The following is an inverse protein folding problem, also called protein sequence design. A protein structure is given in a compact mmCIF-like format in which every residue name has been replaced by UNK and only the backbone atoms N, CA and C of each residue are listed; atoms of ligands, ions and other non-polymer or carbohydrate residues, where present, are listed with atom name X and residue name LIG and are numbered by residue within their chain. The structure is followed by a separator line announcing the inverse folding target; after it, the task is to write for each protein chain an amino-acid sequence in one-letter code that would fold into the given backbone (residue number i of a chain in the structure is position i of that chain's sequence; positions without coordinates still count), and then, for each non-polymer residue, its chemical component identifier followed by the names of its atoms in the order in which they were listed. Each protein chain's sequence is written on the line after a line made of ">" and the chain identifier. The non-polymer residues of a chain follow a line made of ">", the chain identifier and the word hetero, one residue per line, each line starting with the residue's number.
data_IF_551956328263
#
_entry.id   IF_551956328263
#
_cell.length_a   1.000
_cell.length_b   1.000
_cell.length_c   1.000
_cell.angle_alpha   90.00
_cell.angle_beta   90.00
_cell.angle_gamma   90.00
#
_symmetry.space_group_name_H-M   'P 1'
#
loop_
_entity.id
_entity.type
_entity.pdbx_description
1 polymer ?
#
# COMPACT_ATOMS: atom_id res chain seq x y z
N UNK A 1 21.85 -20.28 -4.72
CA UNK A 1 20.71 -19.16 -5.03
C UNK A 1 20.24 -18.50 -4.12
N UNK A 2 21.26 -18.05 -3.45
CA UNK A 2 20.74 -16.76 -2.20
C UNK A 2 20.62 -15.45 -2.62
N UNK A 3 21.44 -15.39 -4.04
CA UNK A 3 21.29 -14.06 -4.41
C UNK A 3 19.92 -13.50 -4.79
N UNK A 4 18.69 -14.68 -5.85
CA UNK A 4 17.55 -14.11 -6.50
C UNK A 4 16.75 -14.13 -4.99
N UNK A 5 16.55 -14.73 -4.27
CA UNK A 5 15.65 -14.97 -2.97
C UNK A 5 16.39 -12.97 -2.49
N UNK A 6 17.45 -12.60 -2.39
CA UNK A 6 17.67 -11.56 -1.91
C UNK A 6 17.15 -10.17 -3.12
N UNK A 7 17.07 -10.26 -3.93
CA UNK A 7 16.55 -9.59 -5.02
C UNK A 7 15.28 -9.66 -5.21
N UNK A 8 14.35 -10.66 -5.09
CA UNK A 8 13.02 -10.73 -5.04
C UNK A 8 12.25 -9.99 -4.06
N UNK A 9 13.12 -9.95 -2.36
CA UNK A 9 12.88 -9.14 -1.46
C UNK A 9 13.02 -7.71 -1.47
N UNK A 10 14.37 -7.41 -2.11
CA UNK A 10 14.26 -6.16 -2.51
C UNK A 10 13.41 -5.29 -3.58
N UNK A 11 12.88 -6.28 -4.36
CA UNK A 11 11.86 -5.79 -5.56
C UNK A 11 10.52 -5.94 -5.06
N UNK A 12 9.98 -6.77 -3.96
CA UNK A 12 8.75 -6.68 -3.27
C UNK A 12 8.61 -5.48 -2.20
N UNK A 13 9.79 -5.32 -1.40
CA UNK A 13 9.60 -4.06 -0.37
C UNK A 13 9.50 -2.52 -1.30
N UNK A 14 10.47 -2.62 -2.41
CA UNK A 14 10.45 -1.16 -3.46
C UNK A 14 9.21 -1.17 -4.07
N UNK A 15 8.81 -2.35 -4.45
CA UNK A 15 7.19 -1.74 -5.09
C UNK A 15 6.17 -1.49 -4.32
N UNK A 16 6.09 -1.94 -3.16
CA UNK A 16 4.86 -1.97 -1.74
C UNK A 16 5.46 -0.26 -1.52
N UNK A 17 7.10 0.26 -1.33
CA UNK A 17 7.10 1.57 -1.23
C UNK A 17 6.54 3.12 -2.58
N UNK A 18 6.63 2.08 -3.57
CA UNK A 18 6.03 2.69 -4.66
C UNK A 18 4.84 3.11 -4.81
N UNK A 19 3.62 1.61 -4.03
CA UNK A 19 2.39 1.85 -4.31
C UNK A 19 1.65 2.84 -3.03
N UNK A 20 2.49 2.61 -1.81
CA UNK A 20 2.54 3.93 -0.84
C UNK A 20 2.63 4.85 -1.42
N UNK A 21 3.86 5.52 -1.80
CA UNK A 21 4.09 6.86 -2.69
C UNK A 21 2.78 7.41 -3.46
N UNK A 22 2.02 6.50 -4.27
CA UNK A 22 1.05 6.88 -4.69
C UNK A 22 -0.27 7.26 -4.26
N UNK A 23 -0.70 6.36 -2.82
CA UNK A 23 -1.20 6.40 -1.79
C UNK A 23 -1.36 7.81 -1.00
N UNK A 24 -0.51 7.91 -0.62
CA UNK A 24 0.26 9.47 -0.29
C UNK A 24 -0.54 10.67 -1.15
N UNK A 25 -0.30 10.22 -2.55
CA UNK A 25 -0.34 11.55 -3.58
C UNK A 25 -2.27 11.81 -3.73
N UNK A 26 -2.86 10.55 -3.33
CA UNK A 26 -4.53 10.50 -3.60
C UNK A 26 -5.31 10.81 -2.79
N UNK A 27 -4.27 10.98 -1.36
CA UNK A 27 -5.21 11.08 0.24
C UNK A 27 -5.67 12.51 -0.18
N UNK A 28 -5.17 13.83 -0.18
CA UNK A 28 -4.95 15.18 -0.10
C UNK A 28 -5.43 15.68 1.65
N UNK A 29 -5.33 14.83 2.57
CA UNK A 29 -5.54 14.97 3.99
C UNK A 29 -3.60 14.47 4.26
N UNK A 30 -3.36 15.71 5.02
CA UNK A 30 -1.87 15.76 4.94
C UNK A 30 -1.53 14.46 6.53
N UNK A 31 -2.29 14.63 7.43
CA UNK A 31 -2.08 13.52 8.66
C UNK A 31 -1.80 12.19 7.87
N UNK A 32 -3.08 11.59 7.16
CA UNK A 32 -3.41 10.48 6.21
C UNK A 32 -1.55 10.21 5.77
N UNK A 33 -1.26 11.37 4.96
CA UNK A 33 -0.42 11.80 3.72
C UNK A 33 0.78 10.70 4.83
N UNK A 34 1.17 11.96 6.07
CA UNK A 34 2.53 11.40 7.00
C UNK A 34 2.26 10.20 7.22
N UNK A 35 1.07 9.48 7.47
CA UNK A 35 0.92 8.30 7.82
C UNK A 35 1.70 7.17 7.16
N UNK A 36 0.59 7.32 5.81
CA UNK A 36 1.11 6.51 4.09
C UNK A 36 2.68 7.01 4.51
N UNK A 37 3.53 8.03 4.56
CA UNK A 37 4.89 8.43 4.59
C UNK A 37 5.63 6.97 5.80
N UNK A 38 5.45 6.90 6.66
CA UNK A 38 5.42 6.25 7.74
C UNK A 38 5.85 4.68 7.70
N UNK A 39 4.37 4.37 6.78
CA UNK A 39 4.30 2.79 6.27
C UNK A 39 5.32 2.52 5.50
N UNK A 40 5.66 3.87 3.87
CA UNK A 40 6.48 3.56 3.43
C UNK A 40 8.12 3.43 3.84
N UNK A 41 8.20 4.33 4.84
CA UNK A 41 9.83 3.92 5.76
C UNK A 41 10.06 2.62 6.24
N UNK A 42 8.90 2.00 6.88
CA UNK A 42 8.68 0.46 7.42
C UNK A 42 8.84 -0.28 6.31
N UNK A 43 8.28 -0.13 4.84
CA UNK A 43 8.26 -1.16 3.77
C UNK A 43 9.58 -1.34 3.53
N UNK A 44 10.36 -0.19 3.88
CA UNK A 44 12.32 0.04 3.14
C UNK A 44 13.19 -0.97 4.11
N UNK A 45 12.41 -0.68 5.44
CA UNK A 45 13.15 -0.88 6.80
C UNK A 45 13.02 -2.28 7.76
N UNK A 46 12.05 -2.25 7.46
CA UNK A 46 11.82 -3.79 8.27
C UNK A 46 12.04 -4.85 7.32
N UNK A 47 12.71 -6.26 7.92
CA UNK A 47 12.59 -7.86 8.14
C UNK A 47 11.42 -8.10 7.12
N UNK A 48 11.53 -8.98 6.23
CA UNK A 48 10.42 -9.66 5.29
C UNK A 48 9.11 -10.13 6.06
N UNK A 49 9.58 -10.52 7.23
CA UNK A 49 8.30 -11.42 7.64
C UNK A 49 7.24 -10.07 7.82
N UNK A 50 7.61 -9.24 8.18
CA UNK A 50 6.49 -8.23 8.55
C UNK A 50 6.18 -7.40 7.44
N UNK A 51 6.51 -7.94 6.30
CA UNK A 51 6.08 -6.82 5.15
C UNK A 51 4.58 -7.51 4.96
N UNK A 52 3.92 -8.67 5.01
CA UNK A 52 2.27 -9.19 4.79
C UNK A 52 1.74 -8.11 5.99
N UNK A 53 1.99 -7.11 7.06
CA UNK A 53 1.22 -6.94 8.06
C UNK A 53 1.18 -5.16 7.59
N UNK A 54 2.52 -4.81 6.98
CA UNK A 54 2.57 -3.44 6.22
C UNK A 54 1.45 -2.98 4.91
N UNK A 55 1.53 -4.81 4.17
CA UNK A 55 1.16 -4.42 3.40
C UNK A 55 -0.80 -4.42 3.79
N UNK A 56 -1.38 -5.64 5.03
CA UNK A 56 -2.62 -5.25 5.26
C UNK A 56 -3.52 -3.55 5.74
N UNK A 57 -2.35 -3.56 6.82
CA UNK A 57 -2.29 -1.87 6.96
C UNK A 57 -2.47 -0.72 5.75
N UNK A 58 -1.56 -1.09 4.62
CA UNK A 58 -1.88 0.13 4.27
C UNK A 58 -3.21 -0.56 3.16
N UNK A 59 -3.26 -1.65 3.05
CA UNK A 59 -4.49 -1.77 2.46
C UNK A 59 -6.07 -1.49 3.29
N UNK A 60 -6.05 -1.37 4.54
CA UNK A 60 -6.89 -1.21 5.86
C UNK A 60 -6.90 0.41 5.33
N UNK A 61 -5.65 1.30 5.49
CA UNK A 61 -6.06 2.87 5.19
C UNK A 61 -6.58 3.35 3.66
N UNK A 62 -6.15 2.28 2.64
CA UNK A 62 -6.40 3.21 1.47
C UNK A 62 -8.45 2.75 1.18
N UNK A 63 -8.59 1.21 2.06
CA UNK A 63 -9.79 1.45 1.90
C UNK A 63 -11.08 2.30 2.78
N UNK A 64 -10.27 2.44 3.80
CA UNK A 64 -11.08 3.79 4.97
C UNK A 64 -10.94 4.89 3.74
N UNK A 65 -9.88 5.80 3.46
CA UNK A 65 -9.93 6.95 2.20
C UNK A 65 -10.90 6.64 1.23
N UNK A 66 -10.93 5.09 0.70
CA UNK A 66 -12.75 5.40 -0.56
C UNK A 66 -13.28 5.06 0.44
N UNK A 67 -13.92 5.04 1.28
CA UNK A 67 -14.70 4.71 2.25
C UNK A 67 -15.67 6.26 2.59
N UNK A 68 -14.34 6.96 3.11
CA UNK A 68 -14.64 8.32 2.97
C UNK A 68 -14.90 9.17 1.97
N UNK A 69 -14.46 9.22 1.14
CA UNK A 69 -14.78 9.90 -0.33
C UNK A 69 -15.92 9.58 -0.81
N UNK A 70 -16.23 8.12 -0.81
CA UNK A 70 -17.28 7.42 -1.13
C UNK A 70 -18.53 8.11 -0.21
N UNK A 71 -18.33 8.32 0.68
CA UNK A 71 -19.32 8.85 2.23
C UNK A 71 -19.55 10.48 1.72
N UNK A 72 -18.28 11.66 1.01
CA UNK A 72 -18.57 12.72 0.98
C UNK A 72 -19.19 12.94 -0.65
N UNK A 73 -19.29 11.91 -1.48
CA UNK A 73 -19.67 11.99 -2.71
C UNK A 73 -18.70 12.62 -3.27
N UNK A 74 -17.16 12.84 -3.50
CA UNK A 74 -16.41 12.86 -4.39
C UNK A 74 -15.65 12.09 -5.38
N UNK A 75 -16.14 11.29 -6.65
CA UNK A 75 -16.32 10.27 -7.36
C UNK A 75 -15.07 10.26 -8.02
N UNK A 76 -14.38 12.13 -8.23
CA UNK A 76 -13.09 11.70 -8.72
C UNK A 76 -11.82 11.10 -7.66
N UNK A 77 -11.99 11.41 -6.41
CA UNK A 77 -10.99 11.10 -5.52
C UNK A 77 -10.93 9.65 -4.89
N UNK A 78 -12.11 9.22 -5.07
CA UNK A 78 -13.03 7.98 -5.06
C UNK A 78 -12.17 7.37 -5.93
N UNK A 79 -12.31 7.66 -7.04
CA UNK A 79 -12.29 6.74 -8.41
C UNK A 79 -10.54 6.52 -8.20
N UNK A 80 -9.85 7.68 -7.99
CA UNK A 80 -8.31 7.69 -7.73
C UNK A 80 -7.42 6.64 -6.51
N UNK A 81 -8.47 7.40 -5.51
CA UNK A 81 -8.28 6.38 -4.09
C UNK A 81 -8.33 4.58 -4.67
N UNK A 82 -9.50 4.24 -5.07
CA UNK A 82 -9.63 2.87 -5.40
C UNK A 82 -8.97 2.59 -5.92
N UNK A 83 -8.07 2.77 -7.44
CA UNK A 83 -7.24 2.89 -8.41
C UNK A 83 -5.68 2.26 -7.46
N UNK A 84 -5.30 2.92 -6.46
CA UNK A 84 -4.28 2.38 -5.89
C UNK A 84 -4.49 1.34 -4.73
N UNK A 85 -5.81 1.53 -4.27
CA UNK A 85 -6.10 0.37 -3.65
C UNK A 85 -6.17 -1.02 -4.09
N UNK A 86 -7.06 -1.01 -5.41
CA UNK A 86 -6.58 -2.24 -6.21
C UNK A 86 -5.58 -2.73 -6.14
N UNK A 87 -4.53 -1.83 -6.54
CA UNK A 87 -3.24 -2.18 -7.08
C UNK A 87 -2.34 -2.53 -5.90
N UNK A 88 -2.30 -2.11 -4.75
CA UNK A 88 -2.08 -2.06 -3.20
C UNK A 88 -2.89 -4.10 -3.26
N UNK A 89 -3.85 -4.19 -3.41
CA UNK A 89 -4.39 -5.64 -2.47
C UNK A 89 -4.08 -6.31 -3.82
N UNK A 90 -3.83 -6.27 -4.94
CA UNK A 90 -3.34 -7.08 -6.35
C UNK A 90 -1.63 -7.75 -6.55
N UNK A 91 -1.49 -6.32 -5.95
CA UNK A 91 0.35 -6.88 -5.73
C UNK A 91 0.22 -7.61 -4.19
N UNK A 92 -0.43 -7.16 -3.02
CA UNK A 92 -0.08 -8.36 -2.37
C UNK A 92 -0.61 -9.37 -2.25
N UNK A 93 -1.75 -9.79 -3.18
CA UNK A 93 -2.21 -11.01 -3.45
C UNK A 93 -0.83 -11.62 -4.00
N UNK A 94 -0.34 -11.22 -5.17
CA UNK A 94 0.25 -11.34 -6.54
C UNK A 94 1.91 -11.95 -5.74
N UNK A 95 2.06 -11.50 -4.38
CA UNK A 95 3.33 -11.29 -3.71
C UNK A 95 3.27 -12.46 -2.61
N UNK A 96 2.10 -12.66 -2.28
CA UNK A 96 2.19 -13.64 -1.17
C UNK A 96 1.97 -13.00 -0.21
N UNK A 97 1.79 -11.48 -0.05
CA UNK A 97 1.57 -10.03 1.15
C UNK A 97 -0.11 -10.71 1.98
N UNK A 98 -1.05 -10.76 0.57
CA UNK A 98 -1.95 -10.70 1.55
C UNK A 98 -2.91 -12.49 0.99
N UNK A 99 -4.17 -12.72 1.65
CA UNK A 99 -4.50 -13.77 1.31
C UNK A 99 -5.96 -13.17 0.77
N UNK A 100 -6.57 -14.35 -0.38
CA UNK A 100 -7.55 -13.78 -1.49
C UNK A 100 -8.95 -14.73 -0.22
N UNK A 101 -9.59 -13.71 0.32
CA UNK A 101 -10.64 -13.57 0.93
C UNK A 101 -11.45 -14.93 0.07
#
# INVERSE_FOLDING_TARGET
>A
MRGASVMTWHYIAGELSLLLGELAKVTGDEVVAQEICNLRKEAETVPFAALPNIAAESLALANDMCQFSLVEGDSLVFTRQLTVCHEIWYFGISAGLLVDD
#
